data_IF_690004041502
#
_entry.id   IF_690004041502
#
_cell.length_a   1.000
_cell.length_b   1.000
_cell.length_c   1.000
_cell.angle_alpha   90.00
_cell.angle_beta   90.00
_cell.angle_gamma   90.00
#
_symmetry.space_group_name_H-M   'P 1'
#
loop_
_entity.id
_entity.type
_entity.pdbx_description
1 polymer ?
#
# COMPACT_ATOMS: atom_id res chain seq x y z
N UNK A 1 -2.68 -2.82 17.50
CA UNK A 1 -1.76 -3.63 16.38
C UNK A 1 -1.23 -2.65 15.22
N UNK A 2 0.24 -3.37 15.35
CA UNK A 2 1.07 -2.77 14.93
C UNK A 2 1.26 -2.93 13.51
N UNK A 3 1.30 -2.26 12.35
CA UNK A 3 1.74 -2.49 10.95
C UNK A 3 2.24 -1.78 10.41
N UNK A 4 3.42 -2.77 9.72
CA UNK A 4 4.88 -2.66 9.49
C UNK A 4 4.85 -2.31 8.07
N UNK A 5 5.27 -1.67 8.07
CA UNK A 5 5.69 -0.96 6.10
C UNK A 5 6.84 -1.40 5.69
N UNK A 6 6.96 -2.17 5.04
CA UNK A 6 8.48 -2.75 4.34
C UNK A 6 8.77 -1.83 2.79
N UNK A 7 9.68 -1.52 2.97
CA UNK A 7 10.23 -1.49 1.48
C UNK A 7 10.18 -2.21 0.61
N UNK A 8 9.81 -2.01 -0.97
CA UNK A 8 9.41 -2.83 -2.07
C UNK A 8 9.80 -2.33 -3.71
N UNK A 9 10.61 -2.88 -4.17
CA UNK A 9 10.64 -2.46 -5.51
C UNK A 9 9.33 -2.97 -6.25
N UNK A 10 9.28 -3.95 -5.69
CA UNK A 10 8.04 -4.60 -6.73
C UNK A 10 7.25 -5.45 -5.56
N UNK A 11 5.45 -5.89 -6.10
CA UNK A 11 4.76 -6.24 -5.65
C UNK A 11 4.93 -7.76 -4.83
N UNK A 12 4.92 -8.39 -4.04
CA UNK A 12 4.80 -9.44 -3.14
C UNK A 12 3.43 -10.29 -3.33
N UNK A 13 3.57 -11.51 -3.92
CA UNK A 13 2.57 -12.04 -3.82
C UNK A 13 2.29 -12.73 -2.16
N UNK A 14 0.91 -12.58 -1.84
CA UNK A 14 0.83 -12.97 -0.35
C UNK A 14 0.60 -11.59 0.53
N UNK A 15 1.18 -10.50 -0.06
CA UNK A 15 1.47 -8.91 0.95
C UNK A 15 0.55 -8.51 0.33
N UNK A 16 -0.24 -7.25 1.11
CA UNK A 16 -0.72 -5.88 0.40
C UNK A 16 0.60 -4.99 0.14
N UNK A 17 0.11 -4.91 -1.08
CA UNK A 17 1.31 -3.93 -1.33
C UNK A 17 0.80 -2.69 -1.77
N UNK A 18 1.19 -1.29 -1.20
CA UNK A 18 0.87 -0.13 -2.02
C UNK A 18 1.62 0.13 -2.56
N UNK A 19 1.85 1.29 -4.23
CA UNK A 19 2.58 1.79 -4.79
C UNK A 19 2.18 2.99 -4.82
N UNK A 20 3.13 4.09 -4.47
CA UNK A 20 3.45 5.43 -4.40
C UNK A 20 3.75 6.21 -5.80
N UNK A 21 2.82 7.03 -6.32
CA UNK A 21 2.98 7.85 -7.39
C UNK A 21 2.89 9.16 -7.29
N UNK A 22 3.47 10.01 -7.81
CA UNK A 22 3.32 11.68 -7.84
C UNK A 22 2.80 11.93 -9.88
N UNK A 23 1.62 12.50 -10.00
CA UNK A 23 0.52 12.88 -10.50
C UNK A 23 0.24 14.53 -10.54
N UNK A 24 0.52 14.84 -11.42
CA UNK A 24 0.39 16.32 -11.35
C UNK A 24 0.24 17.71 -10.14
N UNK A 25 1.49 17.03 -9.42
CA UNK A 25 1.65 17.32 -7.78
C UNK A 25 0.84 17.37 -6.73
N UNK A 26 -0.17 15.93 -7.16
CA UNK A 26 -1.05 15.54 -6.49
C UNK A 26 -0.40 13.84 -5.84
N UNK A 27 -0.01 13.60 -4.43
CA UNK A 27 0.70 12.16 -4.20
C UNK A 27 -0.95 11.21 -4.01
N UNK A 28 -0.29 10.03 -5.10
CA UNK A 28 -1.48 9.22 -5.40
C UNK A 28 -0.66 7.05 -4.54
N UNK A 29 -1.90 6.81 -4.40
CA UNK A 29 -1.73 5.55 -3.72
C UNK A 29 -2.25 4.66 -4.45
N UNK A 30 -2.03 3.21 -5.21
CA UNK A 30 -2.60 2.31 -5.93
C UNK A 30 -2.13 1.11 -4.52
N UNK A 31 -3.78 0.68 -4.84
CA UNK A 31 -3.29 -0.84 -3.44
C UNK A 31 -3.54 -1.96 -4.41
N UNK A 32 -2.43 -2.38 -4.32
CA UNK A 32 -2.26 -3.94 -5.10
C UNK A 32 -2.87 -5.17 -4.10
N UNK A 33 -3.39 -5.74 -4.31
CA UNK A 33 -4.17 -6.92 -3.17
C UNK A 33 -3.41 -7.95 -3.84
N UNK A 34 -2.97 -9.26 -3.18
CA UNK A 34 -2.46 -10.47 -3.82
C UNK A 34 -3.77 -11.40 -4.08
N UNK A 35 -4.11 -11.73 -5.00
CA UNK A 35 -4.88 -12.28 -6.33
C UNK A 35 -5.73 -13.35 -5.59
N UNK A 36 -5.74 -13.85 -3.82
CA UNK A 36 -6.44 -14.54 -3.43
C UNK A 36 -7.51 -13.61 -2.60
N UNK A 37 -7.67 -12.21 -2.14
CA UNK A 37 -7.78 -11.18 -1.68
C UNK A 37 -8.53 -10.32 -2.28
N UNK A 38 -9.06 -10.83 -3.49
CA UNK A 38 -10.26 -9.89 -4.27
C UNK A 38 -11.48 -10.90 -3.77
N UNK A 39 -11.55 -10.51 -3.25
CA UNK A 39 -13.09 -10.69 -2.80
C UNK A 39 -13.91 -10.14 -1.00
N UNK A 40 -12.96 -9.52 -0.63
CA UNK A 40 -13.29 -8.86 0.85
C UNK A 40 -14.41 -7.27 0.90
N UNK A 41 -13.99 -6.28 -0.57
CA UNK A 41 -15.24 -5.66 -0.45
C UNK A 41 -14.99 -4.43 0.43
N UNK A 42 -13.43 -4.58 0.08
CA UNK A 42 -12.45 -2.97 0.23
C UNK A 42 -12.27 -2.14 -0.72
N UNK A 43 -12.54 -0.88 -0.36
CA UNK A 43 -11.92 0.26 -1.18
C UNK A 43 -11.26 0.25 -2.08
N UNK A 44 -9.95 -0.67 -1.92
CA UNK A 44 -9.19 -0.58 -2.91
C UNK A 44 -9.39 -1.75 -4.38
N UNK A 45 -10.82 -2.63 -3.93
CA UNK A 45 -11.65 -3.65 -4.44
C UNK A 45 -12.97 -3.12 -5.33
N UNK A 46 -13.34 -1.68 -5.04
CA UNK A 46 -14.09 -0.91 -5.46
C UNK A 46 -13.35 0.43 -6.47
N UNK A 47 -12.01 0.56 -6.28
CA UNK A 47 -11.85 1.41 -7.66
C UNK A 47 -10.63 1.00 -7.71
N UNK A 48 -10.33 -0.34 -8.63
CA UNK A 48 -9.46 -0.92 -9.50
C UNK A 48 -8.93 0.11 -10.77
N UNK A 49 -9.43 1.39 -11.00
CA UNK A 49 -9.29 2.34 -12.45
C UNK A 49 -8.77 3.42 -11.96
N UNK A 50 -8.83 3.63 -10.59
CA UNK A 50 -8.56 5.22 -9.85
C UNK A 50 -7.01 4.75 -9.05
N UNK A 51 -5.64 6.02 -9.30
CA UNK A 51 -5.38 6.22 -8.09
C UNK A 51 -5.69 7.12 -7.45
N UNK A 52 -5.52 6.94 -5.87
CA UNK A 52 -6.70 7.24 -5.18
C UNK A 52 -5.41 8.30 -3.82
N UNK A 53 -6.16 9.24 -3.60
CA UNK A 53 -4.75 9.82 -2.73
C UNK A 53 -4.34 8.98 -1.43
N UNK A 54 -3.03 9.15 -1.33
CA UNK A 54 -2.33 8.28 -0.50
C UNK A 54 -2.97 8.19 0.49
N UNK A 55 -3.50 8.97 1.10
CA UNK A 55 -3.79 8.67 2.50
C UNK A 55 -5.19 7.73 2.87
N UNK A 56 -6.01 7.57 1.39
CA UNK A 56 -7.06 7.13 1.48
C UNK A 56 -6.51 5.46 0.65
N UNK A 57 -5.54 5.43 0.19
CA UNK A 57 -4.54 3.60 -0.39
C UNK A 57 -4.09 3.66 1.38
N UNK A 58 -3.22 4.30 1.84
CA UNK A 58 -2.73 3.49 2.72
C UNK A 58 -3.75 3.02 4.23
N UNK A 59 -4.74 4.11 4.22
CA UNK A 59 -6.15 3.59 5.48
C UNK A 59 -6.71 2.38 4.43
N UNK A 60 -6.92 2.11 3.64
CA UNK A 60 -7.43 0.89 2.69
C UNK A 60 -6.11 -0.60 2.87
N UNK A 61 -5.24 0.23 2.45
CA UNK A 61 -3.98 -0.86 2.91
C UNK A 61 -3.71 -1.82 4.29
N UNK A 62 -4.02 -0.58 5.15
CA UNK A 62 -3.91 -0.53 6.90
C UNK A 62 -5.33 -1.58 7.17
N UNK A 63 -6.74 -1.27 6.65
CA UNK A 63 -7.78 -2.18 6.74
C UNK A 63 -7.30 -3.32 6.23
N UNK A 64 -6.83 -4.06 5.05
CA UNK A 64 -6.47 -4.83 4.15
C UNK A 64 -5.35 -5.84 5.04
N UNK A 65 -4.24 -5.22 5.83
CA UNK A 65 -3.45 -5.85 6.42
C UNK A 65 -3.38 -6.65 7.45
N UNK A 66 -4.32 -5.47 8.13
CA UNK A 66 -4.73 -5.92 9.84
C UNK A 66 -5.63 -7.06 9.38
N UNK A 67 -6.16 -7.84 8.42
CA UNK A 67 -6.94 -9.06 8.48
C UNK A 67 -5.91 -10.10 8.27
N UNK A 68 -4.69 -9.94 7.43
CA UNK A 68 -3.78 -10.91 6.30
C UNK A 68 -2.87 -11.07 7.00
N UNK A 69 -1.82 -9.97 8.58
CA UNK A 69 -0.88 -10.25 8.57
C UNK A 69 -0.02 -9.18 9.20
N UNK A 70 -0.65 -8.24 9.28
CA UNK A 70 -0.45 -6.41 9.67
C UNK A 70 1.61 -6.31 8.91
N UNK A 71 1.87 -6.81 7.70
CA UNK A 71 2.49 -6.25 6.43
C UNK A 71 1.96 -5.42 5.37
N UNK A 72 2.76 -4.57 5.21
CA UNK A 72 2.20 -3.40 3.65
C UNK A 72 3.77 -3.36 2.87
N UNK A 73 3.80 -4.29 2.15
CA UNK A 73 4.77 -3.53 1.09
C UNK A 73 4.75 -2.04 0.47
N UNK A 74 5.40 -1.48 0.54
CA UNK A 74 5.57 0.27 0.11
C UNK A 74 6.42 0.29 -0.89
N UNK A 75 5.79 0.19 -2.41
CA UNK A 75 6.86 0.91 -3.53
C UNK A 75 6.67 2.36 -3.70
N UNK A 76 7.72 3.12 -3.25
CA UNK A 76 7.68 4.46 -3.41
C UNK A 76 9.24 4.68 -4.75
N UNK A 77 8.93 5.30 -5.75
CA UNK A 77 10.73 4.47 -6.69
C UNK A 77 10.75 5.88 -6.78
N UNK A 78 9.65 7.16 -6.68
CA UNK A 78 9.90 8.53 -6.09
C UNK A 78 10.55 8.97 -5.03
N UNK A 79 10.10 8.60 -3.72
CA UNK A 79 11.10 9.12 -2.61
C UNK A 79 10.08 9.72 -1.98
N UNK A 80 8.54 9.81 -2.02
CA UNK A 80 7.64 10.37 -1.37
C UNK A 80 7.03 10.13 0.18
N UNK A 81 7.71 8.81 0.24
CA UNK A 81 7.53 8.42 1.32
C UNK A 81 7.36 9.51 2.51
N UNK A 82 6.56 9.52 3.61
CA UNK A 82 6.72 10.26 4.85
C UNK A 82 6.82 9.69 6.19
N UNK A 83 7.62 9.83 6.79
CA UNK A 83 7.95 8.80 8.36
C UNK A 83 6.54 9.42 9.01
N UNK A 84 5.85 10.42 8.59
CA UNK A 84 4.32 10.83 9.46
C UNK A 84 3.56 9.33 9.15
N UNK A 85 3.80 8.99 7.90
CA UNK A 85 2.50 7.82 7.56
C UNK A 85 3.48 6.58 7.96
N UNK A 86 4.43 6.62 9.17
CA UNK A 86 4.33 5.24 9.50
C UNK A 86 6.28 5.01 9.55
N UNK A 87 6.30 3.52 10.17
CA UNK A 87 8.52 3.20 10.27
C UNK A 87 7.96 2.41 8.91
N UNK A 88 8.95 2.77 7.67
CA UNK A 88 9.19 2.17 6.40
C UNK A 88 10.45 1.52 6.94
N UNK A 89 10.45 0.17 6.98
CA UNK A 89 11.39 -0.66 6.99
C UNK A 89 12.04 -1.04 6.01
N UNK A 90 13.29 -0.75 5.49
CA UNK A 90 13.65 -1.19 4.74
C UNK A 90 14.25 -2.45 4.45
N UNK A 91 13.03 -3.42 4.16
CA UNK A 91 13.71 -5.44 4.39
C UNK A 91 14.70 -5.11 2.88
N UNK A 92 16.00 -4.88 2.91
CA UNK A 92 17.22 -5.17 2.24
C UNK A 92 16.80 -6.76 1.74
N UNK A 93 16.85 -7.04 0.66
CA UNK A 93 16.89 -8.32 -0.21
C UNK A 93 18.02 -8.82 -0.54
#
# INVERSE_FOLDING_TARGET
>A
MTITFLNRTEPKNGEVTIRITQDAGSILGEVTCPGGLAGSGTAAELDHDGALGVHQALASAIALAGKNGNRIGVIDAEGHWRPEWGDLVEENA
#
